data_IF_834664641546
#
_entry.id   IF_834664641546
#
_cell.length_a   1.000
_cell.length_b   1.000
_cell.length_c   1.000
_cell.angle_alpha   90.00
_cell.angle_beta   90.00
_cell.angle_gamma   90.00
#
_symmetry.space_group_name_H-M   'P 1'
#
loop_
_entity.id
_entity.type
_entity.pdbx_description
1 polymer ?
#
# COMPACT_ATOMS: atom_id res chain seq x y z
N UNK A 1 1.46 4.32 28.38
CA UNK A 1 -0.18 4.57 28.55
C UNK A 1 -0.75 4.99 27.03
N UNK A 2 -0.08 5.98 26.30
CA UNK A 2 -0.74 6.02 24.90
C UNK A 2 -0.17 4.60 24.17
N UNK A 3 1.13 4.19 24.16
CA UNK A 3 1.29 2.77 23.84
C UNK A 3 0.32 1.89 23.82
N UNK A 4 -0.19 1.75 24.68
CA UNK A 4 -1.26 1.01 25.47
C UNK A 4 -2.76 1.07 24.62
N UNK A 5 -3.09 1.83 24.47
CA UNK A 5 -4.78 2.64 23.92
C UNK A 5 -4.15 2.27 22.39
N UNK A 6 -3.36 2.81 21.81
CA UNK A 6 -2.38 2.49 20.73
C UNK A 6 -2.41 1.21 20.19
N UNK A 7 -1.79 0.36 20.71
CA UNK A 7 -2.38 -1.11 20.52
C UNK A 7 -3.38 -1.95 20.53
N UNK A 8 -4.61 -1.48 21.53
CA UNK A 8 -5.53 -1.81 21.27
C UNK A 8 -6.54 -1.06 20.25
N UNK A 9 -6.40 0.16 19.87
CA UNK A 9 -6.86 0.92 19.01
C UNK A 9 -6.11 0.11 17.20
N UNK A 10 -4.80 -0.49 17.42
CA UNK A 10 -4.15 -0.70 16.51
C UNK A 10 -5.41 -2.25 15.73
N UNK A 11 -5.42 -3.23 16.60
CA UNK A 11 -6.20 -4.16 16.87
C UNK A 11 -7.43 -4.32 16.12
N UNK A 12 -7.95 -3.24 16.95
CA UNK A 12 -9.38 -2.71 16.43
C UNK A 12 -9.36 -2.46 14.69
N UNK A 13 -8.51 -1.74 14.82
CA UNK A 13 -8.75 -0.62 13.40
C UNK A 13 -8.00 -1.55 12.44
N UNK A 14 -7.42 -2.91 12.65
CA UNK A 14 -6.64 -3.43 11.51
C UNK A 14 -8.25 -5.03 11.05
N UNK A 15 -8.82 -4.95 12.42
CA UNK A 15 -10.04 -5.57 11.81
C UNK A 15 -11.46 -5.44 11.22
N UNK A 16 -11.28 -3.59 11.21
CA UNK A 16 -12.43 -2.68 10.58
C UNK A 16 -11.57 -2.73 9.12
N UNK A 17 -10.36 -2.59 9.07
CA UNK A 17 -9.83 -2.02 8.05
C UNK A 17 -10.17 -3.45 6.90
N UNK A 18 -10.23 -4.52 7.61
CA UNK A 18 -10.44 -6.01 7.02
C UNK A 18 -11.95 -6.25 6.53
N UNK A 19 -12.57 -5.83 7.04
CA UNK A 19 -14.10 -5.48 7.20
C UNK A 19 -14.41 -4.57 5.81
N UNK A 20 -14.08 -3.23 5.80
CA UNK A 20 -13.95 -2.65 5.35
C UNK A 20 -13.08 -3.02 3.91
N UNK A 21 -12.63 -3.67 4.00
CA UNK A 21 -11.79 -4.19 2.49
C UNK A 21 -12.54 -5.12 1.47
N UNK A 22 -12.91 -5.93 2.50
CA UNK A 22 -14.07 -6.98 2.00
C UNK A 22 -15.18 -6.71 1.85
N UNK A 23 -15.72 -5.65 2.17
CA UNK A 23 -16.87 -4.86 1.70
C UNK A 23 -17.13 -3.97 0.27
N UNK A 24 -15.50 -3.31 0.29
CA UNK A 24 -16.08 -2.34 -0.99
C UNK A 24 -15.15 -4.05 -2.16
N UNK A 25 -14.43 -4.53 -1.80
CA UNK A 25 -14.10 -5.61 -2.91
C UNK A 25 -16.07 -6.29 -3.06
N UNK A 26 -16.47 -6.63 -2.50
CA UNK A 26 -17.67 -7.29 -3.14
C UNK A 26 -18.32 -6.41 -3.76
N UNK A 27 -18.58 -5.57 -2.99
CA UNK A 27 -19.65 -4.34 -3.84
C UNK A 27 -19.26 -4.04 -5.64
N UNK A 28 -17.77 -4.28 -5.54
CA UNK A 28 -17.18 -3.97 -6.87
C UNK A 28 -17.74 -4.96 -7.76
N UNK A 29 -17.70 -6.57 -7.18
CA UNK A 29 -17.95 -8.10 -7.54
C UNK A 29 -19.37 -7.73 -8.27
N UNK A 30 -19.92 -7.48 -7.87
CA UNK A 30 -21.38 -7.16 -8.04
C UNK A 30 -21.75 -6.02 -9.06
N UNK A 31 -20.98 -5.14 -8.93
CA UNK A 31 -21.32 -4.02 -10.01
C UNK A 31 -21.29 -4.52 -11.86
N UNK A 32 -22.48 -3.59 -12.28
CA UNK A 32 -22.42 -4.61 -13.22
C UNK A 32 -21.21 -4.24 -14.58
N UNK A 33 -20.26 -3.58 -14.07
CA UNK A 33 -19.54 -3.05 -15.01
C UNK A 33 -17.95 -3.85 -14.18
N UNK A 34 -18.36 -5.00 -13.75
CA UNK A 34 -16.92 -5.37 -13.07
C UNK A 34 -16.58 -6.50 -13.71
N UNK A 35 -17.21 -7.14 -15.04
CA UNK A 35 -16.44 -7.82 -16.21
C UNK A 35 -15.66 -7.04 -16.85
N UNK A 36 -15.96 -5.78 -17.46
CA UNK A 36 -15.28 -4.62 -18.26
C UNK A 36 -14.25 -4.29 -17.35
N UNK A 37 -14.17 -3.83 -16.07
CA UNK A 37 -13.44 -3.57 -15.80
C UNK A 37 -12.40 -4.09 -15.19
N UNK A 38 -12.51 -5.45 -14.83
CA UNK A 38 -11.74 -7.26 -15.04
C UNK A 38 -10.60 -6.72 -15.83
N UNK A 39 -11.47 -6.86 -16.79
CA UNK A 39 -10.39 -7.10 -18.46
C UNK A 39 -9.55 -6.15 -18.22
N UNK A 40 -10.07 -4.72 -18.42
CA UNK A 40 -9.18 -3.76 -19.15
C UNK A 40 -8.42 -3.50 -17.97
N UNK A 41 -8.31 -3.92 -16.53
CA UNK A 41 -7.56 -3.47 -15.98
C UNK A 41 -6.28 -3.94 -15.95
N UNK A 42 -5.27 -3.12 -16.68
CA UNK A 42 -3.74 -4.05 -16.29
C UNK A 42 -2.72 -3.28 -15.91
N UNK A 43 -2.18 -3.65 -14.69
CA UNK A 43 -1.33 -2.65 -14.30
C UNK A 43 0.04 -3.73 -13.54
N UNK A 44 0.92 -3.08 -13.28
CA UNK A 44 2.53 -3.79 -12.30
C UNK A 44 2.30 -2.37 -11.08
N UNK A 45 2.35 -3.20 -9.72
CA UNK A 45 2.55 -1.87 -8.15
C UNK A 45 3.48 -2.63 -7.82
N UNK A 46 3.86 -2.18 -6.74
CA UNK A 46 4.85 -2.51 -5.46
C UNK A 46 4.05 -1.51 -4.24
N UNK A 47 3.85 -2.58 -3.30
CA UNK A 47 3.04 -2.06 -2.16
C UNK A 47 4.66 -2.30 -1.29
N UNK A 48 5.21 -1.38 -0.04
CA UNK A 48 6.15 -1.50 0.46
C UNK A 48 5.40 -1.06 2.26
N UNK A 49 5.82 -2.35 3.24
CA UNK A 49 5.01 -1.87 4.18
C UNK A 49 6.08 -2.21 5.29
N UNK A 50 5.62 -2.18 6.93
CA UNK A 50 6.64 -2.67 7.85
C UNK A 50 5.73 -4.14 7.71
N UNK A 51 6.64 -4.74 8.81
CA UNK A 51 7.01 -6.40 8.93
C UNK A 51 5.04 -6.57 9.70
N UNK A 52 5.03 -5.92 10.63
CA UNK A 52 3.32 -5.66 10.89
C UNK A 52 2.30 -5.65 10.73
N UNK A 53 2.22 -4.60 9.50
CA UNK A 53 1.34 -5.08 8.66
C UNK A 53 1.39 -6.06 7.22
N UNK A 54 2.58 -6.50 6.93
CA UNK A 54 2.86 -7.29 5.56
C UNK A 54 1.78 -8.20 5.41
N UNK A 55 1.63 -9.20 6.24
CA UNK A 55 0.61 -10.19 5.78
C UNK A 55 -1.17 -10.03 5.43
N UNK A 56 -1.20 -8.54 6.04
CA UNK A 56 -2.37 -8.23 6.05
C UNK A 56 -2.53 -7.45 4.56
N UNK A 57 -1.95 -6.62 4.11
CA UNK A 57 -1.78 -5.77 2.65
C UNK A 57 -1.53 -6.70 1.72
N UNK A 58 -0.50 -8.02 1.79
CA UNK A 58 -0.26 -9.30 1.12
C UNK A 58 -1.18 -10.56 0.69
N UNK A 59 -2.28 -10.14 1.96
CA UNK A 59 -3.85 -11.16 1.60
C UNK A 59 -4.19 -10.28 0.76
N UNK A 60 -4.80 -8.51 1.07
CA UNK A 60 -5.06 -7.90 0.55
C UNK A 60 -5.03 -8.12 -1.28
N UNK A 61 -3.53 -7.78 -1.59
CA UNK A 61 -3.45 -7.78 -2.83
C UNK A 61 -3.33 -8.91 -3.63
N UNK A 62 -3.66 -10.24 -2.77
CA UNK A 62 -3.73 -11.30 -3.22
C UNK A 62 -5.48 -11.49 -3.94
N UNK A 63 -6.40 -11.02 -3.14
CA UNK A 63 -7.77 -10.73 -3.53
C UNK A 63 -7.91 -10.17 -4.77
N UNK A 64 -7.23 -8.90 -4.72
CA UNK A 64 -7.37 -8.30 -5.99
C UNK A 64 -6.71 -8.28 -6.72
N UNK A 65 -5.44 -9.69 -7.22
CA UNK A 65 -5.12 -10.02 -8.19
C UNK A 65 -5.55 -11.42 -8.66
N UNK A 66 -6.43 -12.05 -7.98
CA UNK A 66 -7.73 -12.86 -8.03
C UNK A 66 -9.20 -12.31 -9.00
N UNK A 67 -9.30 -10.96 -8.51
CA UNK A 67 -10.36 -10.21 -8.80
C UNK A 67 -10.03 -9.63 -10.39
N UNK A 68 -8.95 -9.26 -10.41
CA UNK A 68 -8.38 -8.57 -11.79
C UNK A 68 -6.97 -9.11 -12.40
N UNK A 69 -7.31 -10.34 -12.62
CA UNK A 69 -6.38 -11.29 -13.45
C UNK A 69 -4.87 -10.46 -13.82
N UNK A 70 -5.16 -9.64 -14.69
CA UNK A 70 -4.51 -8.54 -15.00
C UNK A 70 -3.38 -7.24 -14.27
N UNK A 71 -3.43 -7.79 -13.06
CA UNK A 71 -3.10 -6.52 -12.12
C UNK A 71 -1.94 -7.52 -11.17
N UNK A 72 -0.61 -7.02 -11.87
CA UNK A 72 0.45 -7.85 -10.65
C UNK A 72 0.25 -6.74 -9.60
N UNK A 73 0.44 -7.26 -8.13
CA UNK A 73 1.25 -6.47 -6.85
C UNK A 73 2.18 -7.24 -6.50
N UNK A 74 3.49 -6.49 -6.34
CA UNK A 74 4.49 -6.69 -5.56
C UNK A 74 3.91 -6.40 -4.15
N UNK A 75 4.27 -7.39 -3.07
CA UNK A 75 3.81 -6.70 -1.45
C UNK A 75 5.61 -7.01 -0.76
N UNK A 76 6.06 -5.83 -0.40
CA UNK A 76 7.26 -6.41 0.66
C UNK A 76 7.53 -5.61 1.87
N UNK A 77 7.82 -5.99 2.69
CA UNK A 77 8.09 -6.03 4.30
C UNK A 77 9.36 -5.42 4.52
N UNK A 78 9.47 -4.00 4.13
CA UNK A 78 10.95 -3.16 4.63
C UNK A 78 11.34 -3.15 6.21
N UNK A 79 12.39 -3.99 5.75
CA UNK A 79 13.50 -4.07 6.91
C UNK A 79 13.78 -2.24 7.56
N UNK A 80 13.74 -2.32 8.94
CA UNK A 80 13.70 -1.04 9.82
C UNK A 80 15.00 -0.96 9.64
N UNK A 81 16.23 -0.60 9.20
CA UNK A 81 17.40 -0.51 9.21
C UNK A 81 17.69 0.82 10.13
N UNK A 82 17.08 2.03 10.11
CA UNK A 82 17.50 3.18 10.55
C UNK A 82 17.31 3.00 11.86
N UNK A 83 16.18 2.75 12.66
CA UNK A 83 15.66 2.70 13.76
C UNK A 83 16.13 0.79 14.57
N UNK A 84 16.37 0.17 13.61
CA UNK A 84 16.47 -1.25 13.70
C UNK A 84 15.48 -2.06 13.58
N UNK A 85 16.54 -3.23 13.55
CA UNK A 85 15.34 -4.24 12.61
C UNK A 85 14.37 -4.87 13.82
N UNK A 86 14.05 -4.50 15.00
CA UNK A 86 13.09 -4.77 16.22
C UNK A 86 11.90 -3.71 15.68
N UNK A 87 12.06 -2.83 14.74
CA UNK A 87 11.01 -1.94 14.68
C UNK A 87 10.51 -2.76 13.65
N UNK A 88 9.00 -2.88 13.95
CA UNK A 88 8.30 -3.32 12.78
C UNK A 88 6.95 -2.61 12.36
N UNK A 89 6.85 -1.21 12.82
CA UNK A 89 5.58 -0.37 12.76
C UNK A 89 5.95 -0.24 10.94
N UNK A 90 4.90 0.45 9.74
CA UNK A 90 4.88 1.23 8.94
C UNK A 90 5.56 2.47 9.20
N UNK A 91 5.21 2.94 10.47
CA UNK A 91 4.94 5.07 10.60
C UNK A 91 6.20 5.15 10.88
N UNK A 92 7.61 4.17 10.85
CA UNK A 92 8.66 4.57 11.36
C UNK A 92 9.94 4.04 10.47
N UNK A 93 8.96 3.84 9.13
CA UNK A 93 10.46 3.26 7.76
C UNK A 93 10.36 4.62 7.54
N UNK A 94 11.80 4.42 6.89
CA UNK A 94 12.26 6.14 6.45
C UNK A 94 12.24 6.01 4.98
N UNK A 95 13.07 6.98 4.04
CA UNK A 95 13.26 7.34 2.88
C UNK A 95 13.98 6.21 2.46
N UNK A 96 15.28 6.60 3.21
CA UNK A 96 16.14 5.70 2.79
C UNK A 96 16.49 4.12 2.87
N UNK A 97 15.97 3.63 3.97
CA UNK A 97 15.60 2.09 3.89
C UNK A 97 14.59 2.00 2.44
N UNK A 98 13.38 2.25 2.23
CA UNK A 98 12.77 2.34 1.19
C UNK A 98 13.70 2.21 -0.13
N UNK A 99 14.25 3.52 -0.37
CA UNK A 99 14.93 3.80 -1.17
C UNK A 99 16.00 2.10 -1.52
N UNK A 100 17.02 2.24 -0.55
CA UNK A 100 18.35 1.01 -1.08
C UNK A 100 17.29 -0.48 -1.13
N UNK A 101 16.27 -0.94 -0.18
CA UNK A 101 15.64 -1.61 -0.41
C UNK A 101 14.96 -2.07 -1.68
N UNK A 102 14.49 -1.07 -2.25
CA UNK A 102 13.25 -1.72 -3.53
C UNK A 102 14.33 -1.41 -4.47
N UNK A 103 15.54 -0.80 -4.41
CA UNK A 103 16.65 -0.55 -5.24
C UNK A 103 17.29 -2.24 -5.20
N UNK A 104 17.61 -2.86 -4.25
CA UNK A 104 17.63 -4.15 -4.20
C UNK A 104 17.17 -4.90 -4.74
N UNK A 105 15.70 -5.06 -5.19
CA UNK A 105 14.47 -5.96 -5.66
C UNK A 105 15.21 -5.27 -7.53
N UNK A 106 14.56 -4.27 -7.25
CA UNK A 106 14.88 -3.62 -8.91
C UNK A 106 16.31 -4.76 -9.70
N UNK A 107 17.09 -4.31 -9.12
CA UNK A 107 18.46 -5.29 -9.11
C UNK A 107 18.22 -6.45 -9.38
N UNK A 108 17.47 -7.18 -8.83
CA UNK A 108 17.70 -8.95 -8.36
C UNK A 108 16.39 -9.14 -9.83
N UNK A 109 15.88 -8.29 -10.73
CA UNK A 109 15.10 -8.13 -11.88
C UNK A 109 13.47 -8.41 -11.54
N UNK A 110 13.20 -8.24 -9.97
CA UNK A 110 11.71 -7.81 -10.11
C UNK A 110 11.13 -6.61 -10.92
N UNK A 111 10.02 -6.63 -11.11
CA UNK A 111 9.63 -5.82 -11.92
C UNK A 111 8.53 -4.73 -11.39
N UNK A 112 9.29 -3.51 -10.41
CA UNK A 112 8.13 -3.23 -9.66
C UNK A 112 6.99 -2.32 -9.87
N UNK A 113 6.84 -2.13 -11.40
CA UNK A 113 5.88 -1.61 -12.32
C UNK A 113 6.00 -0.07 -12.00
N UNK A 114 5.07 1.11 -11.95
CA UNK A 114 5.31 2.62 -11.91
C UNK A 114 4.85 2.92 -10.55
N UNK A 115 4.36 2.27 -9.83
CA UNK A 115 3.63 2.93 -8.61
C UNK A 115 4.22 2.09 -7.52
N UNK A 116 4.33 2.86 -6.79
CA UNK A 116 4.79 2.96 -5.11
C UNK A 116 3.91 3.42 -3.91
N UNK A 117 3.02 2.10 -3.52
CA UNK A 117 2.14 2.63 -2.81
C UNK A 117 2.45 2.11 -1.26
N UNK A 118 2.11 3.60 -0.72
CA UNK A 118 2.58 3.14 1.03
C UNK A 118 2.12 4.16 1.66
N UNK A 119 1.49 3.60 3.02
CA UNK A 119 0.17 4.28 3.74
C UNK A 119 0.79 5.72 4.40
N UNK A 120 0.15 6.95 4.52
CA UNK A 120 -0.04 7.92 4.67
C UNK A 120 1.06 8.51 5.85
N UNK A 121 0.96 7.20 6.95
CA UNK A 121 1.55 7.73 8.03
C UNK A 121 3.20 7.50 7.62
N UNK A 122 3.79 7.26 6.56
CA UNK A 122 5.50 7.11 6.63
C UNK A 122 5.47 8.66 6.72
N UNK A 123 4.99 9.31 5.99
CA UNK A 123 5.08 10.89 6.04
C UNK A 123 5.16 11.05 7.37
N UNK A 124 6.06 12.60 7.12
CA UNK A 124 5.41 13.57 8.37
C UNK A 124 3.91 14.50 8.67
N UNK A 125 3.50 14.65 9.37
CA UNK A 125 1.73 15.06 9.14
C UNK A 125 2.14 16.47 8.58
N UNK A 126 1.32 15.87 7.20
CA UNK A 126 1.25 17.18 6.07
C UNK A 126 2.31 17.50 5.45
N UNK A 127 3.28 17.09 5.06
CA UNK A 127 4.13 17.34 4.17
C UNK A 127 4.81 15.89 3.66
N UNK A 128 5.35 16.45 2.25
CA UNK A 128 5.54 15.18 1.37
C UNK A 128 7.23 14.83 2.02
N UNK A 129 7.65 14.32 3.34
CA UNK A 129 8.65 14.49 3.44
C UNK A 129 8.81 12.84 4.78
N UNK A 130 9.96 12.42 4.66
CA UNK A 130 9.76 11.05 5.09
C UNK A 130 10.78 11.60 6.78
N UNK A 131 10.51 10.46 7.83
CA UNK A 131 11.57 10.83 8.99
C UNK A 131 12.94 10.85 8.60
N UNK A 132 13.42 10.82 7.94
CA UNK A 132 14.68 10.97 7.50
C UNK A 132 15.09 12.07 6.79
N UNK A 133 14.33 13.41 6.76
CA UNK A 133 14.05 14.06 5.76
C UNK A 133 14.21 13.70 3.89
N UNK A 134 14.41 12.78 4.16
CA UNK A 134 14.15 12.37 2.49
C UNK A 134 12.76 12.91 1.80
N UNK A 135 12.91 13.56 1.12
CA UNK A 135 11.61 13.98 0.18
C UNK A 135 10.95 12.74 -0.75
N UNK A 136 9.56 12.96 -0.74
CA UNK A 136 8.86 12.00 -1.78
C UNK A 136 9.36 12.12 -3.16
N UNK A 137 9.44 13.12 -3.66
CA UNK A 137 10.40 13.49 -4.83
C UNK A 137 11.50 12.55 -5.10
N UNK A 138 12.40 12.94 -4.03
CA UNK A 138 13.41 12.15 -3.95
C UNK A 138 13.61 10.62 -4.55
N UNK A 139 12.59 10.34 -3.63
CA UNK A 139 12.71 8.83 -3.80
C UNK A 139 12.53 8.20 -4.85
N UNK A 140 11.01 9.46 -5.59
CA UNK A 140 10.32 9.07 -6.95
C UNK A 140 10.99 8.61 -7.95
N UNK A 141 12.44 10.25 -8.21
CA UNK A 141 13.40 9.95 -8.93
C UNK A 141 14.18 9.14 -8.74
N UNK A 142 14.90 8.71 -7.43
CA UNK A 142 15.78 7.04 -7.52
C UNK A 142 15.11 6.25 -8.00
N UNK A 143 13.48 5.85 -7.83
CA UNK A 143 13.21 4.62 -8.01
C UNK A 143 12.54 4.62 -9.49
N UNK A 144 12.58 5.73 -9.85
CA UNK A 144 12.01 5.96 -11.09
C UNK A 144 10.20 5.46 -11.01
N UNK A 145 9.70 6.00 -10.07
CA UNK A 145 8.19 5.77 -9.74
C UNK A 145 7.26 6.21 -9.50
N UNK A 146 6.04 6.89 -9.64
CA UNK A 146 5.70 7.72 -8.57
C UNK A 146 4.81 7.17 -7.65
N UNK A 147 4.70 7.74 -6.16
CA UNK A 147 4.60 7.63 -4.97
C UNK A 147 2.95 7.87 -4.74
N UNK A 148 2.03 7.01 -4.59
CA UNK A 148 0.91 7.01 -3.86
C UNK A 148 1.07 6.69 -2.35
N UNK A 149 0.35 7.89 -1.69
CA UNK A 149 0.34 7.61 0.26
C UNK A 149 -0.95 7.56 -0.02
N UNK A 150 -1.53 6.84 0.84
CA UNK A 150 -2.92 6.70 1.17
C UNK A 150 -3.14 6.43 2.65
N UNK A 151 -4.99 7.16 2.88
CA UNK A 151 -4.72 6.85 4.20
C UNK A 151 -5.21 4.67 4.57
N UNK A 152 -5.28 4.26 5.78
CA UNK A 152 -5.25 3.16 5.94
C UNK A 152 -6.72 2.89 6.02
N UNK A 153 -7.40 2.85 4.88
CA UNK A 153 -8.83 2.61 4.45
C UNK A 153 -9.27 1.73 3.77
N UNK A 154 -10.17 0.56 3.53
CA UNK A 154 -10.35 -0.53 2.55
C UNK A 154 -10.67 -0.08 1.42
N UNK A 155 -11.50 0.82 1.46
CA UNK A 155 -12.15 1.67 -0.09
C UNK A 155 -11.05 2.22 -0.90
N UNK A 156 -10.14 3.11 0.53
CA UNK A 156 -9.16 4.08 -0.79
C UNK A 156 -8.13 2.97 -0.70
N UNK A 157 -7.48 1.92 -0.45
CA UNK A 157 -6.90 1.16 -0.83
C UNK A 157 -6.98 -0.20 -2.07
N UNK A 158 -8.09 -0.08 -2.30
CA UNK A 158 -8.65 -0.90 -3.06
C UNK A 158 -8.23 0.70 -4.48
N UNK A 159 -9.01 1.55 -4.50
CA UNK A 159 -9.23 2.08 -5.51
C UNK A 159 -7.64 2.93 -5.38
N UNK A 160 -6.56 2.91 -4.99
CA UNK A 160 -5.18 2.88 -5.18
C UNK A 160 -4.67 1.48 -5.80
N UNK A 161 -4.66 0.51 -5.58
CA UNK A 161 -4.28 -0.61 -6.08
C UNK A 161 -4.71 -0.63 -7.81
N UNK A 162 -6.22 -0.22 -7.89
CA UNK A 162 -6.69 -0.40 -9.29
C UNK A 162 -6.57 0.90 -10.30
N UNK A 163 -6.08 1.82 -9.14
CA UNK A 163 -6.04 3.61 -9.88
C UNK A 163 -7.12 3.90 -10.58
N UNK A 164 -8.27 3.73 -9.86
CA UNK A 164 -9.83 3.92 -10.68
C UNK A 164 -10.63 4.28 -9.44
N UNK A 165 -11.04 5.04 -9.06
CA UNK A 165 -12.46 5.18 -8.40
C UNK A 165 -13.87 4.49 -8.92
N UNK A 166 -13.97 3.49 -8.86
CA UNK A 166 -15.04 2.62 -9.32
C UNK A 166 -16.07 2.53 -8.45
N UNK A 167 -15.91 2.79 -6.93
CA UNK A 167 -16.74 2.85 -6.00
C UNK A 167 -17.66 4.03 -5.98
N UNK A 168 -16.96 5.40 -6.50
CA UNK A 168 -17.71 6.19 -6.91
C UNK A 168 -18.84 6.25 -8.05
N UNK A 169 -18.14 5.97 -8.89
CA UNK A 169 -18.88 5.45 -10.31
C UNK A 169 -20.04 4.93 -9.92
N UNK A 170 -20.31 4.16 -8.96
CA UNK A 170 -21.66 3.59 -8.78
C UNK A 170 -23.03 4.67 -7.98
N UNK A 171 -22.60 5.98 -7.44
CA UNK A 171 -23.31 6.43 -7.02
C UNK A 171 -24.23 7.83 -8.15
N UNK A 172 -23.48 7.16 -9.65
CA UNK A 172 -23.98 7.87 -10.56
C UNK A 172 -25.44 7.17 -11.57
#
# INVERSE_FOLDING_TARGET
YDGYIQLENGVGMMRLLKTEFHDALEALKQNDNYETWKNETCRTLTIATGKLAYSTLAGFAEEIMKAFPYIKINVFAIRNDFFGETVTVSGLITGQDLKAQLLEKKASGIDLGDTLLITCNMLRSGEQVFLDDMTVQELEDALDMTLVAVENQGQELIEAMLNHHYTMQRDN
#
